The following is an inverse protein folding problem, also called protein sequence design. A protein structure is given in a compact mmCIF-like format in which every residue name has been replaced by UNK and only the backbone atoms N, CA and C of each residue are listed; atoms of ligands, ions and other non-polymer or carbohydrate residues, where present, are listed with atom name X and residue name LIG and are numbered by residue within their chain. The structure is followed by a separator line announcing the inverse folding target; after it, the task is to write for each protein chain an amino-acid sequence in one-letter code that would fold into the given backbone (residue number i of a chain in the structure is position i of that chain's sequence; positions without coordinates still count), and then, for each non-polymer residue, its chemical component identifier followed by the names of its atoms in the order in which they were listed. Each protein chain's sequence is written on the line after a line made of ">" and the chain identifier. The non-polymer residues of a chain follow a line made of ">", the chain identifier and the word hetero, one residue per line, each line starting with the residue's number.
data_IF_568339494532
#
_entry.id   IF_568339494532
#
_cell.length_a   1.000
_cell.length_b   1.000
_cell.length_c   1.000
_cell.angle_alpha   90.00
_cell.angle_beta   90.00
_cell.angle_gamma   90.00
#
_symmetry.space_group_name_H-M   'P 1'
#
loop_
_entity.id
_entity.type
_entity.pdbx_description
1 polymer ?
#
# COMPACT_ATOMS: atom_id res chain seq x y z
N UNK A 1 -10.04 19.73 -12.82
CA UNK A 1 -9.54 18.05 -12.64
C UNK A 1 -10.44 17.57 -11.42
N UNK A 2 -11.15 16.13 -11.92
CA UNK A 2 -11.60 15.41 -10.38
C UNK A 2 -11.15 15.54 -9.41
N UNK A 3 -11.53 15.40 -8.14
CA UNK A 3 -10.89 15.39 -7.13
C UNK A 3 -11.78 14.03 -6.45
N UNK A 4 -11.15 13.58 -5.47
CA UNK A 4 -11.52 12.91 -3.92
C UNK A 4 -11.82 13.14 -2.63
N UNK A 5 -11.87 12.44 -2.32
CA UNK A 5 -12.20 12.63 -0.83
C UNK A 5 -11.62 11.36 0.09
N UNK A 6 -10.24 11.79 0.25
CA UNK A 6 -9.34 11.35 1.68
C UNK A 6 -8.96 11.26 2.80
N UNK A 7 -9.29 10.19 3.56
CA UNK A 7 -9.39 10.28 5.24
C UNK A 7 -7.95 10.01 5.43
N UNK A 8 -7.02 10.53 6.53
CA UNK A 8 -6.27 10.70 6.87
C UNK A 8 -6.10 10.80 8.39
N UNK A 9 -5.20 9.84 8.79
CA UNK A 9 -4.80 10.06 10.41
C UNK A 9 -3.30 9.45 10.73
N UNK A 10 -2.56 10.16 11.85
CA UNK A 10 -1.57 10.43 12.16
C UNK A 10 -1.22 10.65 13.65
N UNK A 11 0.02 10.41 14.27
CA UNK A 11 0.40 11.49 14.85
C UNK A 11 0.91 12.69 15.07
N UNK A 12 0.27 13.12 16.33
CA UNK A 12 1.09 14.71 16.06
C UNK A 12 2.45 14.73 16.99
N UNK A 13 3.06 15.84 17.54
CA UNK A 13 4.12 16.01 17.50
C UNK A 13 3.84 15.88 19.20
N UNK A 14 2.90 15.94 20.13
CA UNK A 14 2.34 15.39 21.55
C UNK A 14 1.98 13.72 21.36
N UNK A 15 1.84 13.17 19.96
CA UNK A 15 1.99 11.90 20.55
C UNK A 15 0.18 11.46 20.18
N UNK A 16 -0.68 12.53 20.12
CA UNK A 16 -1.89 12.29 19.99
C UNK A 16 -2.60 11.82 18.71
N UNK A 17 -3.29 11.04 18.60
CA UNK A 17 -3.68 10.38 17.29
C UNK A 17 -4.88 11.71 16.50
N UNK A 18 -4.35 12.23 15.61
CA UNK A 18 -5.06 13.27 14.52
C UNK A 18 -5.77 12.69 13.69
N UNK A 19 -6.99 13.08 13.15
CA UNK A 19 -7.53 12.51 11.75
C UNK A 19 -7.95 13.56 11.22
N UNK A 20 -7.71 13.88 9.90
CA UNK A 20 -9.23 14.92 8.74
C UNK A 20 -9.16 13.89 7.23
N UNK A 21 -10.34 14.70 7.07
CA UNK A 21 -10.70 14.69 5.82
C UNK A 21 -10.21 15.58 5.18
N UNK A 22 -9.42 15.39 3.58
CA UNK A 22 -9.03 15.98 2.47
C UNK A 22 -9.83 15.96 1.62
N UNK A 23 -9.82 16.82 0.58
CA UNK A 23 -10.24 16.71 -0.80
C UNK A 23 -8.97 17.28 -1.85
N UNK A 24 -8.56 16.35 -2.83
CA UNK A 24 -7.45 15.97 -3.10
C UNK A 24 -7.48 15.65 -4.80
N UNK A 25 -7.01 15.88 -5.69
CA UNK A 25 -6.75 15.53 -7.05
C UNK A 25 -7.04 13.92 -7.17
N UNK A 26 -7.89 13.39 -7.86
CA UNK A 26 -7.92 12.05 -8.39
C UNK A 26 -7.62 11.18 -9.26
N UNK A 27 -6.11 11.39 -8.68
CA UNK A 27 -4.81 10.92 -9.96
C UNK A 27 -4.13 9.90 -9.40
N UNK A 28 -3.67 8.99 -9.81
CA UNK A 28 -2.57 7.64 -9.68
C UNK A 28 -1.79 8.09 -8.58
N UNK A 29 -1.15 9.31 -8.54
CA UNK A 29 -0.23 9.39 -7.45
C UNK A 29 -0.42 9.69 -5.77
N UNK A 30 -1.88 10.25 -5.83
CA UNK A 30 -2.70 10.48 -4.80
C UNK A 30 -3.76 9.29 -4.18
N UNK A 31 -4.32 8.53 -5.14
CA UNK A 31 -5.00 6.89 -4.85
C UNK A 31 -3.79 6.32 -4.32
N UNK A 32 -3.04 6.31 -4.98
CA UNK A 32 -1.60 5.19 -4.54
C UNK A 32 -1.79 5.01 -3.17
N UNK A 33 -1.15 6.55 -2.72
CA UNK A 33 -1.05 6.39 -1.09
C UNK A 33 -2.36 6.16 -0.11
N UNK A 34 -3.57 5.99 -0.84
CA UNK A 34 -4.94 5.76 0.05
C UNK A 34 -5.15 4.12 -0.13
N UNK A 35 -5.12 3.18 -1.06
CA UNK A 35 -5.32 2.57 -1.95
C UNK A 35 -4.43 0.73 -1.89
N UNK A 36 -3.66 0.44 -0.37
CA UNK A 36 -2.66 -0.96 -0.77
C UNK A 36 -3.39 -1.82 -0.38
N UNK A 37 -4.13 -1.58 0.49
CA UNK A 37 -5.08 -2.95 1.12
C UNK A 37 -6.53 -2.50 1.26
N UNK A 38 -7.10 -3.98 1.09
CA UNK A 38 -8.87 -3.41 1.68
C UNK A 38 -8.93 -3.90 2.93
N UNK A 39 -10.48 -2.95 3.31
CA UNK A 39 -11.04 -3.59 4.94
C UNK A 39 -11.11 -4.65 4.48
N UNK A 40 -11.00 -5.10 5.91
CA UNK A 40 -10.69 -6.61 6.77
C UNK A 40 -9.58 -7.35 6.53
N UNK A 41 -8.31 -6.53 5.81
CA UNK A 41 -6.86 -7.32 5.86
C UNK A 41 -6.38 -7.38 7.31
N UNK A 42 -6.11 -8.24 7.97
CA UNK A 42 -5.55 -8.54 8.90
C UNK A 42 -4.24 -8.28 8.90
N UNK A 43 -3.62 -7.37 10.12
CA UNK A 43 -2.44 -6.72 10.05
C UNK A 43 -1.65 -7.67 11.26
N UNK A 44 -0.51 -7.76 11.33
CA UNK A 44 0.25 -8.63 12.20
C UNK A 44 0.79 -7.17 13.19
N UNK A 45 0.28 -7.20 14.68
CA UNK A 45 0.68 -5.90 16.00
C UNK A 45 1.58 -6.75 16.70
N UNK A 46 2.30 -5.63 17.66
CA UNK A 46 2.43 -6.67 19.00
C UNK A 46 1.78 -7.03 20.07
N UNK A 47 0.24 -7.01 19.54
CA UNK A 47 -1.15 -7.80 20.66
C UNK A 47 -1.52 -8.44 19.88
N UNK A 48 -1.59 -9.14 18.43
CA UNK A 48 -2.17 -10.30 17.82
C UNK A 48 -2.54 -9.17 16.38
N UNK A 49 -3.39 -10.17 15.57
CA UNK A 49 -4.27 -9.37 14.61
C UNK A 49 -4.71 -8.77 14.66
N UNK A 50 -5.22 -7.85 14.04
CA UNK A 50 -5.92 -6.79 13.78
C UNK A 50 -6.17 -6.17 12.33
N UNK A 51 -7.68 -6.02 12.09
CA UNK A 51 -7.98 -5.36 10.93
C UNK A 51 -7.49 -4.21 10.62
N UNK A 52 -7.41 -3.54 9.43
CA UNK A 52 -6.58 -2.64 8.98
C UNK A 52 -7.56 -1.23 9.43
N UNK A 53 -8.87 -1.45 9.38
CA UNK A 53 -9.77 -0.32 9.61
C UNK A 53 -9.59 -0.41 11.09
N UNK A 54 -9.25 -1.26 11.81
CA UNK A 54 -9.17 -1.06 13.37
C UNK A 54 -7.83 -0.53 13.87
N UNK A 55 -6.85 -0.41 12.77
CA UNK A 55 -5.61 0.31 13.32
C UNK A 55 -5.50 2.02 13.44
N UNK A 56 -4.94 1.80 14.60
CA UNK A 56 -4.17 3.76 14.74
C UNK A 56 -2.86 4.13 14.80
N UNK A 57 -2.46 4.94 14.79
CA UNK A 57 -1.25 5.94 14.33
C UNK A 57 -0.73 5.53 16.11
N UNK A 58 0.32 5.21 16.00
CA UNK A 58 1.47 4.75 17.47
C UNK A 58 0.75 2.90 17.92
N UNK A 59 0.34 2.31 17.02
CA UNK A 59 0.22 1.00 17.40
C UNK A 59 1.23 0.16 16.59
N UNK A 60 1.90 -0.44 17.70
CA UNK A 60 3.11 -1.17 17.55
C UNK A 60 2.93 -2.50 16.14
N UNK A 61 3.75 -2.63 14.77
CA UNK A 61 3.27 -3.96 13.95
C UNK A 61 4.56 -4.33 13.39
N UNK A 62 4.48 -5.61 13.46
CA UNK A 62 5.81 -6.70 12.95
C UNK A 62 5.73 -6.28 11.56
N UNK A 63 7.25 -6.61 11.52
CA UNK A 63 7.48 -6.11 9.77
C UNK A 63 8.25 -7.43 9.34
N UNK A 64 8.20 -7.98 7.79
CA UNK A 64 8.85 -8.85 7.07
C UNK A 64 10.17 -8.92 7.22
N UNK A 65 10.89 -7.30 8.00
CA UNK A 65 12.51 -7.28 8.08
C UNK A 65 12.79 -7.98 9.98
N UNK A 66 11.67 -8.42 10.65
CA UNK A 66 12.31 -8.54 11.68
C UNK A 66 12.18 -7.33 13.06
N UNK A 67 11.73 -6.38 12.38
CA UNK A 67 11.66 -5.34 13.16
C UNK A 67 10.12 -4.89 13.61
N UNK A 68 9.90 -4.52 14.93
CA UNK A 68 8.94 -3.37 15.22
C UNK A 68 8.95 -2.12 14.96
N UNK A 69 7.97 -2.19 14.20
CA UNK A 69 7.96 -0.34 13.88
C UNK A 69 6.72 -0.22 14.55
N UNK A 70 5.98 1.50 15.02
CA UNK A 70 5.15 2.29 14.99
C UNK A 70 4.87 2.49 13.81
N UNK A 71 3.34 2.75 13.85
CA UNK A 71 2.47 3.38 12.54
C UNK A 71 2.37 4.60 12.92
N UNK A 72 2.81 5.03 12.15
CA UNK A 72 3.13 6.85 12.08
C UNK A 72 1.91 7.58 11.85
N UNK A 73 1.01 6.84 10.10
CA UNK A 73 0.02 7.26 9.65
C UNK A 73 -0.73 6.30 8.96
N UNK A 74 -1.64 6.39 8.95
CA UNK A 74 -2.89 5.65 8.36
C UNK A 74 -3.73 6.75 7.43
N UNK A 75 -3.48 6.59 5.59
CA UNK A 75 -4.58 6.91 4.94
C UNK A 75 -5.67 6.10 4.25
N UNK A 76 -6.92 6.45 3.81
CA UNK A 76 -7.94 5.83 3.37
C UNK A 76 -8.97 6.22 2.75
N UNK A 77 -9.48 5.98 1.44
CA UNK A 77 -10.30 6.13 0.54
C UNK A 77 -11.21 4.94 -0.08
N UNK A 78 -12.05 5.62 -0.27
CA UNK A 78 -13.24 4.20 -1.11
C UNK A 78 -13.38 4.45 -2.13
N UNK A 79 -12.64 3.00 -3.09
CA UNK A 79 -12.88 2.97 -4.80
C UNK A 79 -14.80 2.52 -4.79
N UNK A 80 -15.17 3.34 -5.84
CA UNK A 80 -16.63 2.84 -6.28
C UNK A 80 -16.30 2.12 -7.80
N UNK A 81 -17.49 1.17 -7.60
CA UNK A 81 -17.80 0.63 -9.33
C UNK A 81 -17.25 1.39 -10.08
N UNK A 82 -17.09 0.48 -11.51
CA UNK A 82 -17.03 1.35 -12.73
C UNK A 82 -18.56 1.90 -12.92
N UNK A 83 -18.12 3.14 -13.67
CA UNK A 83 -19.60 4.13 -14.19
C UNK A 83 -20.21 4.37 -12.66
N UNK A 84 -20.11 4.30 -11.71
CA UNK A 84 -20.49 5.05 -10.45
C UNK A 84 -20.67 6.57 -10.35
N UNK A 85 -19.37 6.85 -10.69
CA UNK A 85 -19.04 8.24 -10.69
C UNK A 85 -18.41 8.30 -12.44
N UNK A 86 -19.56 9.17 -13.14
CA UNK A 86 -18.86 10.19 -14.37
C UNK A 86 -17.72 10.38 -14.45
N UNK A 87 -16.86 10.09 -15.07
CA UNK A 87 -15.38 10.43 -15.31
C UNK A 87 -14.43 10.34 -14.81
N UNK A 88 -14.99 9.49 -13.96
CA UNK A 88 -13.61 8.46 -13.11
C UNK A 88 -13.11 7.34 -13.93
N UNK A 89 -11.82 7.44 -13.82
CA UNK A 89 -11.39 5.73 -14.61
C UNK A 89 -11.80 4.95 -13.52
N UNK A 90 -12.11 3.74 -14.37
CA UNK A 90 -11.85 1.98 -13.58
C UNK A 90 -10.86 2.26 -12.92
N UNK A 91 -11.16 1.80 -11.69
CA UNK A 91 -10.15 0.42 -10.29
C UNK A 91 -9.99 -0.40 -10.64
N UNK A 92 -9.45 -0.91 -10.88
CA UNK A 92 -9.33 -2.74 -10.69
C UNK A 92 -8.29 -3.10 -9.46
N UNK A 93 -8.52 -4.18 -8.52
CA UNK A 93 -7.90 -4.54 -7.59
C UNK A 93 -7.55 -5.86 -8.19
N UNK A 94 -6.45 -6.33 -7.23
CA UNK A 94 -5.79 -7.85 -7.27
C UNK A 94 -6.24 -8.41 -5.96
N UNK A 95 -7.12 -9.58 -5.99
CA UNK A 95 -7.29 -10.50 -5.43
C UNK A 95 -6.21 -11.47 -5.52
N UNK A 96 -5.76 -11.94 -4.00
CA UNK A 96 -5.02 -13.04 -4.10
C UNK A 96 -5.83 -13.95 -3.15
N UNK A 97 -6.12 -15.17 -3.53
CA UNK A 97 -7.10 -16.37 -3.19
C UNK A 97 -6.32 -17.30 -1.79
N UNK A 98 -6.89 -17.90 -1.00
CA UNK A 98 -6.45 -18.17 0.30
C UNK A 98 -5.19 -19.45 0.02
N UNK A 99 -4.16 -19.63 0.53
CA UNK A 99 -3.24 -20.51 0.23
C UNK A 99 -2.15 -20.38 -1.15
N UNK A 100 -2.39 -19.08 -1.41
CA UNK A 100 -2.02 -18.88 -3.09
C UNK A 100 -0.36 -18.85 -2.68
N UNK A 101 0.15 -19.20 -2.09
CA UNK A 101 1.97 -18.70 -1.51
C UNK A 101 1.81 -20.31 -0.59
N UNK A 102 0.92 -21.04 -0.48
CA UNK A 102 1.14 -22.20 0.37
C UNK A 102 0.26 -21.91 1.77
N UNK A 103 0.05 -22.94 2.62
CA UNK A 103 -1.38 -23.02 3.55
C UNK A 103 -0.91 -21.78 4.79
N UNK A 104 -2.15 -21.05 4.48
CA UNK A 104 -2.42 -19.80 5.41
C UNK A 104 -2.07 -18.93 4.70
N UNK A 105 -1.50 -18.52 3.42
CA UNK A 105 -0.95 -17.39 3.11
C UNK A 105 -1.31 -17.48 1.47
N UNK A 106 -2.22 -16.18 1.40
CA UNK A 106 -2.65 -15.76 2.51
C UNK A 106 -4.08 -16.25 3.10
N UNK A 107 -4.38 -15.74 4.55
CA UNK A 107 -5.51 -16.43 5.24
C UNK A 107 -6.24 -15.76 5.88
N UNK A 108 -7.47 -14.88 5.59
CA UNK A 108 -8.20 -15.15 4.29
C UNK A 108 -7.61 -14.60 3.03
N UNK A 109 -8.25 -14.12 1.76
CA UNK A 109 -7.96 -13.95 0.91
C UNK A 109 -7.85 -12.39 0.49
N UNK A 110 -6.73 -12.09 0.31
CA UNK A 110 -6.17 -10.80 0.25
C UNK A 110 -6.56 -9.61 -1.03
N UNK A 111 -7.44 -8.59 -0.81
CA UNK A 111 -7.44 -7.88 -1.46
C UNK A 111 -6.88 -6.92 -1.43
N UNK A 112 -5.85 -6.26 -3.18
CA UNK A 112 -4.54 -5.42 -2.83
C UNK A 112 -4.94 -3.97 -3.74
N UNK A 113 -4.31 -2.78 -3.78
CA UNK A 113 -5.03 -1.78 -4.89
C UNK A 113 -4.25 -2.01 -6.31
N UNK A 114 -4.15 -0.89 -6.63
CA UNK A 114 -3.08 -1.18 -8.29
C UNK A 114 -1.78 -1.14 -7.92
N UNK A 115 -1.26 -0.67 -7.13
CA UNK A 115 0.04 0.36 -6.72
C UNK A 115 0.49 -0.66 -5.27
N UNK A 116 -0.22 -1.91 -5.10
CA UNK A 116 0.24 -2.71 -3.96
C UNK A 116 1.58 -3.31 -4.31
N UNK A 117 2.27 -3.46 -3.54
CA UNK A 117 3.37 -4.45 -3.79
C UNK A 117 3.78 -5.45 -2.72
N UNK A 118 4.11 -6.55 -3.17
CA UNK A 118 4.81 -7.39 -2.42
C UNK A 118 6.30 -7.81 -2.11
N UNK A 119 6.35 -8.11 -1.28
CA UNK A 119 7.56 -8.35 -0.19
C UNK A 119 8.43 -9.77 -1.24
N UNK A 120 9.44 -9.53 -1.63
CA UNK A 120 10.03 -11.07 -2.24
C UNK A 120 11.28 -11.27 -1.99
N UNK A 121 11.38 -13.02 -1.76
CA UNK A 121 12.95 -13.05 -1.22
C UNK A 121 13.10 -14.53 -2.02
N UNK A 122 14.71 -14.79 -1.81
CA UNK A 122 14.38 -15.78 -2.56
C UNK A 122 15.17 -16.05 -3.84
N UNK A 123 15.00 -17.29 -4.73
CA UNK A 123 15.77 -17.47 -6.12
C UNK A 123 15.57 -16.47 -6.93
N UNK A 124 14.09 -16.56 -6.84
CA UNK A 124 13.20 -16.04 -8.35
C UNK A 124 13.96 -14.54 -8.17
N UNK A 125 13.76 -13.54 -7.00
CA UNK A 125 14.40 -12.30 -7.27
C UNK A 125 15.91 -12.25 -7.38
N UNK A 126 16.90 -13.48 -7.23
CA UNK A 126 17.87 -13.24 -7.61
C UNK A 126 17.94 -13.36 -9.29
N UNK A 127 17.03 -13.77 -10.02
CA UNK A 127 16.71 -13.69 -11.50
C UNK A 127 16.80 -12.10 -11.56
N UNK A 128 16.59 -11.08 -10.87
CA UNK A 128 15.96 -9.99 -11.26
C UNK A 128 17.67 -9.16 -10.56
N UNK A 129 18.08 -9.40 -10.14
CA UNK A 129 19.29 -8.80 -9.83
C UNK A 129 19.73 -8.81 -8.03
N UNK A 130 18.67 -9.21 -7.41
CA UNK A 130 18.21 -8.70 -6.31
C UNK A 130 17.75 -10.13 -5.17
N UNK A 131 18.68 -10.34 -3.96
CA UNK A 131 18.35 -10.99 -3.07
C UNK A 131 16.85 -10.74 -2.40
N UNK A 132 16.65 -9.62 -2.36
CA UNK A 132 14.91 -9.36 -1.71
C UNK A 132 14.62 -7.85 -2.30
N UNK A 133 12.93 -8.10 -2.46
CA UNK A 133 12.55 -6.83 -3.67
C UNK A 133 11.39 -6.48 -3.52
N UNK A 134 10.89 -5.37 -3.93
CA UNK A 134 8.89 -5.57 -3.90
C UNK A 134 8.95 -5.43 -5.04
N UNK A 135 7.91 -6.08 -5.45
CA UNK A 135 7.06 -6.24 -6.79
C UNK A 135 5.96 -6.23 -7.05
N UNK A 136 5.07 -5.23 -8.28
CA UNK A 136 3.89 -4.88 -8.38
C UNK A 136 2.95 -6.10 -8.16
N UNK A 137 2.31 -6.15 -7.21
CA UNK A 137 1.17 -7.37 -6.98
C UNK A 137 0.41 -7.87 -8.39
N UNK A 138 0.06 -6.55 -9.31
CA UNK A 138 -0.95 -7.13 -10.18
C UNK A 138 0.13 -7.43 -11.64
N UNK A 139 1.50 -7.48 -11.22
CA UNK A 139 2.17 -7.78 -12.25
C UNK A 139 2.37 -9.78 -12.31
N UNK A 140 1.70 -10.21 -10.72
CA UNK A 140 1.32 -11.44 -10.76
C UNK A 140 0.06 -12.38 -10.64
N UNK A 141 -0.97 -11.33 -11.26
CA UNK A 141 -1.68 -11.78 -11.60
C UNK A 141 -1.30 -13.28 -12.99
N UNK A 142 -2.07 -14.55 -12.69
CA UNK A 142 -2.06 -15.90 -13.23
C UNK A 142 -3.42 -15.83 -13.50
N UNK A 143 -4.21 -15.69 -13.45
CA UNK A 143 -5.54 -15.73 -13.84
C UNK A 143 -6.29 -17.28 -12.85
N UNK A 144 -5.56 -17.39 -12.01
CA UNK A 144 -6.37 -18.68 -11.12
C UNK A 144 -6.08 -18.59 -9.64
N UNK A 145 -4.86 -17.98 -8.82
CA UNK A 145 -4.40 -17.93 -7.32
C UNK A 145 -4.25 -15.90 -7.48
N UNK A 146 -4.28 -15.64 -8.31
CA UNK A 146 -4.07 -14.13 -8.34
C UNK A 146 -4.66 -13.32 -9.42
N UNK A 147 -5.76 -13.01 -9.02
CA UNK A 147 -7.05 -12.54 -9.88
C UNK A 147 -6.82 -11.14 -10.31
N UNK A 148 -7.18 -10.50 -11.81
CA UNK A 148 -7.98 -9.09 -11.55
C UNK A 148 -9.30 -9.02 -10.87
N UNK A 149 -9.61 -8.10 -10.12
CA UNK A 149 -10.79 -7.80 -9.96
C UNK A 149 -11.31 -6.54 -9.98
N UNK A 150 -12.86 -6.45 -10.44
CA UNK A 150 -13.77 -5.00 -10.70
C UNK A 150 -14.48 -5.04 -9.77
N UNK A 151 -14.45 -4.02 -8.98
CA UNK A 151 -15.40 -3.15 -7.69
C UNK A 151 -16.83 -3.50 -7.82
N UNK A 152 -17.67 -4.38 -7.51
CA UNK A 152 -19.58 -4.21 -7.65
C UNK A 152 -20.00 -3.50 -6.35
N UNK A 153 -19.42 -3.25 -5.70
CA UNK A 153 -19.62 -2.08 -4.55
C UNK A 153 -18.67 -1.56 -4.06
N UNK A 154 -18.79 -0.35 -3.51
CA UNK A 154 -17.82 0.35 -2.90
C UNK A 154 -16.78 -0.42 -1.87
N UNK A 155 -15.72 -0.09 -2.36
CA UNK A 155 -14.64 -0.69 -1.69
C UNK A 155 -13.92 0.40 -0.97
N UNK A 156 -13.65 0.27 0.71
CA UNK A 156 -12.75 0.99 1.50
C UNK A 156 -11.08 0.55 1.40
N UNK A 157 -10.05 1.17 0.81
CA UNK A 157 -8.98 0.94 0.78
C UNK A 157 -8.33 2.06 1.67
N UNK A 158 -7.04 0.96 2.22
CA UNK A 158 -6.12 1.92 3.10
C UNK A 158 -4.44 1.51 2.82
N UNK A 159 -3.97 2.30 3.24
CA UNK A 159 -2.54 2.40 3.18
C UNK A 159 -1.91 3.02 4.73
N UNK A 160 -0.57 2.34 4.99
CA UNK A 160 -0.18 2.90 6.19
C UNK A 160 1.93 3.58 5.74
N UNK A 161 2.03 4.28 6.41
CA UNK A 161 3.20 4.66 6.59
C UNK A 161 3.96 4.55 8.28
N UNK A 162 4.97 4.04 8.28
CA UNK A 162 5.55 3.39 9.58
C UNK A 162 6.66 4.31 9.57
N UNK A 163 7.29 4.30 10.77
CA UNK A 163 8.15 5.16 11.05
C UNK A 163 9.74 5.23 10.58
N UNK A 164 9.82 3.81 9.91
CA UNK A 164 10.90 3.30 9.55
C UNK A 164 10.49 2.16 8.39
N UNK A 165 10.18 2.73 7.09
CA UNK A 165 9.67 1.95 5.85
C UNK A 165 10.34 0.93 6.10
N UNK A 166 9.07 -0.64 5.46
CA UNK A 166 9.48 -1.89 5.43
C UNK A 166 8.16 -2.50 5.32
N UNK A 167 7.59 -3.92 5.69
CA UNK A 167 7.25 -4.67 5.08
C UNK A 167 6.26 -5.00 6.14
N UNK A 168 4.91 -4.67 5.96
CA UNK A 168 3.56 -5.20 6.68
C UNK A 168 3.38 -6.66 6.71
N UNK A 169 2.93 -7.49 7.43
CA UNK A 169 2.14 -8.76 7.58
C UNK A 169 0.87 -8.48 7.66
N UNK A 170 0.26 -9.06 6.46
CA UNK A 170 -0.92 -8.73 5.67
C UNK A 170 -1.45 -10.09 5.57
N UNK A 171 -2.52 -10.82 6.36
CA UNK A 171 -3.03 -12.08 6.37
C UNK A 171 -1.99 -12.93 5.92
N UNK A 172 -0.93 -13.30 6.27
CA UNK A 172 0.26 -14.04 6.01
C UNK A 172 1.64 -13.26 4.82
N UNK A 173 0.69 -12.63 4.23
CA UNK A 173 1.87 -12.12 2.79
C UNK A 173 2.35 -10.42 3.50
N UNK A 174 3.53 -10.88 2.70
CA UNK A 174 4.67 -9.40 3.44
C UNK A 174 3.69 -8.07 2.11
N UNK A 175 3.73 -7.00 2.49
CA UNK A 175 2.89 -6.28 1.68
C UNK A 175 3.79 -4.75 2.18
N UNK A 176 4.41 -4.29 1.00
CA UNK A 176 5.35 -2.87 1.29
C UNK A 176 4.65 -1.55 2.17
N UNK A 177 4.50 -1.25 2.72
CA UNK A 177 4.11 -0.24 3.65
C UNK A 177 4.34 1.19 2.38
N UNK A 178 3.85 2.10 2.48
CA UNK A 178 3.87 3.29 1.56
C UNK A 178 5.18 4.20 1.76
N UNK A 179 5.87 4.36 0.86
CA UNK A 179 6.73 5.03 0.18
C UNK A 179 6.32 5.76 -0.67
N UNK A 180 6.44 7.65 -1.34
CA UNK A 180 5.95 7.72 -2.42
C UNK A 180 6.93 7.31 -3.95
N UNK A 181 8.36 6.80 -3.58
CA UNK A 181 9.38 6.71 -4.33
C UNK A 181 10.38 8.19 -4.30
N UNK A 182 11.25 7.76 -4.97
CA UNK A 182 12.73 8.53 -4.93
C UNK A 182 11.71 9.90 -5.70
N UNK A 183 11.61 10.15 -6.82
CA UNK A 183 11.32 10.52 -7.84
C UNK A 183 9.65 11.17 -8.15
N UNK A 184 9.06 10.84 -6.78
CA UNK A 184 7.53 11.49 -6.34
C UNK A 184 7.35 13.04 -6.80
N UNK A 185 8.23 13.64 -5.67
CA UNK A 185 8.01 15.35 -6.18
C UNK A 185 8.34 15.61 -7.71
N UNK A 186 9.53 15.59 -8.25
CA UNK A 186 9.80 15.61 -9.80
C UNK A 186 8.67 15.31 -10.08
N UNK A 187 7.93 14.42 -10.54
CA UNK A 187 6.60 13.65 -11.35
C UNK A 187 5.56 14.67 -11.16
N UNK A 188 5.24 14.82 -10.08
CA UNK A 188 4.23 15.75 -9.66
C UNK A 188 4.37 17.31 -9.90
N UNK A 189 5.59 17.49 -9.92
CA UNK A 189 6.00 19.03 -10.26
C UNK A 189 5.42 20.47 -8.80
N UNK A 190 5.80 21.37 -8.83
CA UNK A 190 5.82 21.78 -7.16
C UNK A 190 4.63 22.03 -6.66
N UNK A 191 3.66 22.27 -7.66
CA UNK A 191 2.54 22.36 -6.58
C UNK A 191 1.28 21.53 -6.60
N UNK A 192 1.11 20.07 -7.03
CA UNK A 192 1.08 18.74 -6.85
C UNK A 192 2.22 18.31 -5.82
N UNK A 193 3.05 18.37 -6.01
CA UNK A 193 4.03 17.52 -4.58
C UNK A 193 3.98 18.80 -3.13
N UNK A 194 3.44 19.77 -3.32
CA UNK A 194 3.15 20.55 -2.10
C UNK A 194 1.66 19.96 -1.09
N UNK A 195 0.81 19.55 -2.41
CA UNK A 195 -0.20 19.28 -2.22
C UNK A 195 -0.33 17.53 -1.67
N UNK A 196 0.94 16.98 -2.06
CA UNK A 196 0.87 15.85 -2.14
C UNK A 196 1.57 15.65 -0.58
N UNK A 197 2.65 16.32 0.29
CA UNK A 197 3.40 16.09 1.01
C UNK A 197 2.01 16.96 2.40
N UNK A 198 1.02 17.68 1.52
CA UNK A 198 -0.10 18.18 3.00
C UNK A 198 -1.06 17.34 3.45
N UNK A 199 -1.21 15.87 2.77
CA UNK A 199 -1.69 14.94 2.86
C UNK A 199 -1.21 14.06 4.30
N UNK A 200 0.19 14.08 4.30
CA UNK A 200 0.91 13.82 5.63
C UNK A 200 1.52 14.74 6.79
N UNK A 201 0.57 15.61 7.60
CA UNK A 201 0.96 16.49 8.33
C UNK A 201 2.05 16.55 9.34
N UNK A 202 2.34 14.80 9.83
CA UNK A 202 3.45 14.87 10.51
C UNK A 202 4.23 14.97 9.77
N UNK A 203 4.55 14.93 8.45
CA UNK A 203 6.25 15.10 7.54
C UNK A 203 6.27 16.92 6.97
N UNK A 204 7.51 16.62 6.99
CA UNK A 204 7.93 18.46 6.45
C UNK A 204 8.36 18.58 5.10
N UNK A 205 9.15 17.09 4.40
CA UNK A 205 9.17 16.77 2.87
C UNK A 205 8.90 15.39 2.83
N UNK A 206 9.59 15.42 1.48
CA UNK A 206 9.64 13.96 0.44
C UNK A 206 10.83 13.54 1.43
N UNK A 207 11.49 13.93 1.81
CA UNK A 207 13.02 13.21 2.98
C UNK A 207 12.64 12.87 4.16
N UNK A 208 11.32 12.62 4.58
CA UNK A 208 11.29 12.46 5.85
C UNK A 208 10.27 10.97 5.91
N UNK A 209 10.08 10.21 4.52
CA UNK A 209 9.78 8.91 4.64
C UNK A 209 11.57 8.23 4.31
N UNK A 210 12.07 8.97 4.25
CA UNK A 210 13.69 8.38 4.80
C UNK A 210 13.77 7.21 3.26
N UNK A 211 14.81 5.90 3.43
CA UNK A 211 15.03 5.14 2.64
C UNK A 211 13.94 4.23 2.02
N UNK A 212 13.80 3.56 0.82
CA UNK A 212 13.32 2.47 1.02
C UNK A 212 14.65 1.79 1.27
N UNK A 213 13.25 0.47 1.86
CA UNK A 213 14.07 -0.51 2.55
C UNK A 213 14.78 -2.05 1.89
N UNK A 214 13.40 -1.69 0.51
CA UNK A 214 14.47 -2.95 -0.55
C UNK A 214 13.98 -1.78 -1.73
N UNK A 215 14.90 -2.47 -2.98
CA UNK A 215 14.38 -2.03 -4.37
C UNK A 215 12.99 -2.26 -4.92
N UNK A 216 12.65 -1.75 -5.19
CA UNK A 216 11.07 -2.14 -6.27
C UNK A 216 11.49 -2.59 -7.61
N UNK A 217 11.20 -3.55 -7.58
CA UNK A 217 11.20 -4.41 -9.52
C UNK A 217 10.10 -3.39 -10.26
N UNK A 218 10.60 -3.03 -11.33
CA UNK A 218 10.27 -2.52 -12.82
C UNK A 218 9.11 -4.13 -13.08
N UNK A 219 8.41 -3.43 -13.93
CA UNK A 219 7.15 -4.55 -14.76
C UNK A 219 8.30 -5.49 -15.63
N UNK A 220 9.08 -5.15 -16.28
CA UNK A 220 9.83 -5.79 -17.14
C UNK A 220 11.09 -6.72 -15.95
N UNK A 221 11.72 -6.14 -14.76
CA UNK A 221 11.93 -7.19 -13.97
C UNK A 221 11.19 -8.45 -13.22
N UNK A 222 9.77 -7.84 -13.35
CA UNK A 222 8.91 -8.98 -12.70
C UNK A 222 8.42 -9.78 -13.54
N UNK A 223 8.12 -9.56 -14.74
CA UNK A 223 8.23 -10.67 -16.07
C UNK A 223 9.03 -11.55 -15.91
N UNK A 224 10.48 -11.05 -15.98
CA UNK A 224 11.59 -11.97 -15.93
C UNK A 224 11.85 -12.89 -14.80
N UNK A 225 11.45 -12.28 -13.50
CA UNK A 225 11.18 -13.23 -11.97
C UNK A 225 10.50 -14.14 -12.25
N UNK A 226 9.08 -14.18 -13.31
CA UNK A 226 8.12 -15.03 -13.22
C UNK A 226 8.09 -15.90 -14.23
N UNK A 227 8.74 -15.30 -15.20
CA UNK A 227 9.34 -16.81 -15.59
C UNK A 227 9.81 -17.42 -15.57
N UNK A 228 10.87 -17.33 -14.90
CA UNK A 228 12.07 -18.10 -14.35
C UNK A 228 11.40 -19.40 -13.10
#
# INVERSE_FOLDING_TARGET
>A
MLTRRYETSWLNGDGHVETATRIAPAIPAFEEAFSAVARGTLIETTKGLVAVEDLAPGMMVLTAEGRIEPITWIGSMTLFPPHAIPGLAPSTLTRITADAFGPARPMPDLILGQSARLFLRGGRCLMAGHAMAYAPARNMIDGESIVEVTPVAPVAMYNIVLARHGSLRCAGIEVESFHPGKDCAERLGPQLASLFIAMFPQMTGFGDFGPLAHPRLSSDETDVMIAA
#
